data_IF_773859573590
#
_entry.id   IF_773859573590
#
_cell.length_a   1.000
_cell.length_b   1.000
_cell.length_c   1.000
_cell.angle_alpha   90.00
_cell.angle_beta   90.00
_cell.angle_gamma   90.00
#
_symmetry.space_group_name_H-M   'P 1'
#
loop_
_entity.id
_entity.type
_entity.pdbx_description
1 polymer ?
#
# COMPACT_ATOMS: atom_id res chain seq x y z
N UNK A 1 -34.05 -0.99 11.08
CA UNK A 1 -33.50 -0.09 10.79
C UNK A 1 -31.88 -0.39 10.79
N UNK A 2 -31.74 -0.68 9.90
CA UNK A 2 -30.23 -0.87 9.07
C UNK A 2 -29.34 0.15 9.32
N UNK A 3 -28.58 -0.19 10.28
CA UNK A 3 -27.38 1.12 10.59
C UNK A 3 -26.42 1.52 9.30
N UNK A 4 -25.73 2.87 9.40
CA UNK A 4 -25.40 2.84 8.04
C UNK A 4 -24.72 2.04 7.93
N UNK A 5 -24.59 1.47 6.35
CA UNK A 5 -23.59 0.75 6.14
C UNK A 5 -21.91 1.37 5.66
N UNK A 6 -21.51 0.99 6.70
CA UNK A 6 -19.62 1.47 6.81
C UNK A 6 -18.78 1.19 5.26
N UNK A 7 -19.03 2.24 3.98
CA UNK A 7 -18.42 1.87 2.91
C UNK A 7 -16.89 1.81 3.25
N UNK A 8 -16.25 0.88 2.99
CA UNK A 8 -14.70 0.33 3.13
C UNK A 8 -14.38 0.99 2.18
N UNK A 9 -13.15 1.44 1.94
CA UNK A 9 -12.47 2.16 1.22
C UNK A 9 -11.69 1.11 0.02
N UNK A 10 -11.36 1.36 -1.32
CA UNK A 10 -10.51 0.66 -1.79
C UNK A 10 -9.33 -0.30 -1.45
N UNK A 11 -9.07 -1.33 -1.86
CA UNK A 11 -7.50 -1.88 -1.13
C UNK A 11 -6.58 -1.74 -2.39
N UNK A 12 -6.01 -0.36 -1.67
CA UNK A 12 -4.89 0.52 -1.90
C UNK A 12 -3.58 -0.66 -2.17
N UNK A 13 -3.02 -0.64 -3.16
CA UNK A 13 -1.90 -1.34 -3.02
C UNK A 13 -0.73 -0.64 -4.27
N UNK A 14 0.72 -0.59 -3.55
CA UNK A 14 1.41 0.37 -4.36
C UNK A 14 2.39 -0.98 -5.21
N UNK A 15 2.47 -0.40 -6.47
CA UNK A 15 3.49 -0.98 -7.28
C UNK A 15 4.78 -0.14 -7.49
N UNK A 16 6.10 -0.89 -6.53
CA UNK A 16 7.06 -0.18 -6.40
C UNK A 16 8.00 -1.29 -7.67
N UNK A 17 9.21 -0.08 -8.19
CA UNK A 17 10.48 -1.17 -8.03
C UNK A 17 11.51 -0.19 -7.64
N UNK A 18 12.90 -1.28 -7.47
CA UNK A 18 14.18 -0.55 -7.09
C UNK A 18 15.27 0.05 -8.02
N UNK A 19 14.83 0.26 -9.11
CA UNK A 19 15.19 0.54 -10.90
C UNK A 19 14.41 0.92 -11.71
N UNK A 20 14.46 1.71 -12.51
CA UNK A 20 13.97 2.23 -13.99
C UNK A 20 14.37 1.42 -14.70
N UNK A 21 13.02 1.13 -15.65
CA UNK A 21 13.07 0.21 -16.84
C UNK A 21 12.84 -1.20 -16.53
N UNK A 22 12.26 -2.09 -15.42
CA UNK A 22 11.81 -3.35 -15.02
C UNK A 22 10.28 -3.46 -15.45
N UNK A 23 9.94 -2.48 -16.58
CA UNK A 23 8.96 -2.78 -16.85
C UNK A 23 6.72 -2.76 -15.56
N UNK A 24 7.47 -2.23 -14.67
CA UNK A 24 6.44 -1.74 -13.53
C UNK A 24 5.16 -1.49 -13.97
N UNK A 25 5.27 -0.32 -14.51
CA UNK A 25 4.07 0.31 -15.32
C UNK A 25 3.18 -0.79 -16.60
N UNK A 26 4.03 -1.30 -17.33
CA UNK A 26 3.73 -2.70 -17.81
C UNK A 26 2.80 -3.78 -17.29
N UNK A 27 3.62 -4.04 -16.28
CA UNK A 27 3.18 -5.18 -14.94
C UNK A 27 1.71 -4.62 -14.60
N UNK A 28 1.59 -3.39 -14.19
CA UNK A 28 0.60 -2.09 -13.12
C UNK A 28 -0.58 -2.71 -14.10
N UNK A 29 -0.79 -1.98 -15.76
CA UNK A 29 -1.63 -1.96 -16.52
C UNK A 29 -2.16 -3.30 -16.96
N UNK A 30 -1.13 -4.55 -17.11
CA UNK A 30 -1.80 -5.92 -17.05
C UNK A 30 -2.16 -6.39 -16.21
N UNK A 31 -1.85 -6.29 -14.76
CA UNK A 31 -2.72 -7.03 -13.87
C UNK A 31 -4.38 -6.18 -13.58
N UNK A 32 -4.02 -4.64 -13.71
CA UNK A 32 -5.17 -4.22 -13.49
C UNK A 32 -6.53 -4.28 -14.38
N UNK A 33 -6.04 -4.54 -16.24
CA UNK A 33 -7.13 -5.23 -16.87
C UNK A 33 -7.09 -6.95 -16.33
N UNK A 34 -6.41 -7.29 -15.85
CA UNK A 34 -6.29 -8.32 -15.73
C UNK A 34 -7.82 -9.20 -14.56
N UNK A 35 -7.39 -8.07 -13.75
CA UNK A 35 -8.34 -8.05 -12.38
C UNK A 35 -9.48 -7.05 -12.47
N UNK A 36 -9.70 -6.55 -13.83
CA UNK A 36 -11.26 -6.35 -13.92
C UNK A 36 -12.05 -7.03 -14.92
N UNK A 37 -10.99 -7.97 -16.06
CA UNK A 37 -12.06 -9.10 -16.46
C UNK A 37 -12.14 -10.65 -15.27
N UNK A 38 -11.68 -10.33 -14.33
CA UNK A 38 -12.40 -10.92 -13.18
C UNK A 38 -13.22 -10.34 -12.09
N UNK A 39 -13.69 -9.81 -12.69
CA UNK A 39 -14.89 -9.09 -12.07
C UNK A 39 -14.75 -7.69 -11.04
N UNK A 40 -13.69 -7.44 -10.57
CA UNK A 40 -13.47 -6.26 -9.70
C UNK A 40 -13.86 -4.81 -10.23
N UNK A 41 -13.83 -4.28 -9.51
CA UNK A 41 -14.22 -2.46 -9.98
C UNK A 41 -12.60 -2.26 -9.55
N UNK A 42 -11.51 -1.67 -10.25
CA UNK A 42 -10.40 -1.68 -10.24
C UNK A 42 -9.87 -0.26 -10.92
N UNK A 43 -9.09 1.03 -9.58
CA UNK A 43 -8.62 2.36 -9.95
C UNK A 43 -6.85 2.17 -10.51
N UNK A 44 -6.45 2.72 -11.24
CA UNK A 44 -4.94 3.01 -11.36
C UNK A 44 -4.72 5.01 -11.40
N UNK A 45 -3.87 4.69 -10.55
CA UNK A 45 -3.25 6.26 -10.17
C UNK A 45 -1.40 5.96 -11.05
N UNK A 46 -1.34 6.71 -12.28
CA UNK A 46 -0.30 6.75 -12.39
C UNK A 46 0.40 7.78 -11.72
N UNK A 47 1.37 7.51 -10.70
CA UNK A 47 2.47 8.05 -9.96
C UNK A 47 3.74 8.96 -10.55
N UNK A 48 3.88 7.92 -11.37
CA UNK A 48 4.75 8.10 -12.58
C UNK A 48 5.26 9.62 -13.14
N UNK A 49 5.79 10.94 -12.42
CA UNK A 49 5.37 11.83 -12.76
C UNK A 49 6.35 12.41 -14.27
N UNK A 50 7.28 11.12 -14.53
CA UNK A 50 8.66 12.12 -15.41
C UNK A 50 8.17 11.18 -16.21
N UNK A 51 7.56 10.18 -15.68
CA UNK A 51 7.24 9.06 -17.49
C UNK A 51 6.41 8.52 -17.17
N UNK A 52 4.80 9.02 -17.46
CA UNK A 52 3.51 8.61 -17.18
C UNK A 52 3.49 7.61 -18.11
N UNK A 53 3.14 6.68 -18.42
CA UNK A 53 3.26 5.15 -19.56
C UNK A 53 1.26 4.73 -19.08
N UNK A 54 1.05 4.72 -18.05
CA UNK A 54 -0.22 4.16 -18.14
C UNK A 54 -1.41 4.70 -18.99
N UNK A 55 -2.12 5.84 -19.49
CA UNK A 55 -2.69 6.18 -20.43
C UNK A 55 -2.09 5.86 -21.52
N UNK A 56 -1.10 5.72 -22.13
CA UNK A 56 -0.96 5.26 -23.85
C UNK A 56 -0.69 3.85 -23.41
N UNK A 57 -0.70 3.11 -22.66
CA UNK A 57 -0.66 1.72 -22.74
C UNK A 57 -2.49 0.99 -22.42
N UNK A 58 -3.09 1.91 -22.49
CA UNK A 58 -4.26 1.53 -22.25
C UNK A 58 -5.38 1.95 -23.71
N UNK A 59 -4.50 2.99 -24.27
CA UNK A 59 -5.18 3.63 -25.10
C UNK A 59 -5.98 4.78 -24.96
N UNK A 60 -5.53 5.83 -23.43
CA UNK A 60 -6.51 6.31 -23.30
C UNK A 60 -6.03 7.81 -23.76
N UNK A 61 -7.01 8.92 -24.54
CA UNK A 61 -6.17 9.99 -25.06
C UNK A 61 -5.95 11.04 -24.24
N UNK A 62 -4.46 11.71 -24.05
CA UNK A 62 -3.91 12.72 -23.28
C UNK A 62 -4.68 13.78 -23.28
N UNK A 63 -5.91 13.87 -23.06
CA UNK A 63 -7.15 15.06 -22.92
C UNK A 63 -7.36 15.45 -21.07
N UNK A 64 -7.41 16.92 -21.14
CA UNK A 64 -7.47 16.73 -19.77
C UNK A 64 -8.64 16.49 -19.06
N UNK A 65 -8.77 16.11 -17.96
CA UNK A 65 -9.93 15.35 -17.55
C UNK A 65 -10.78 15.94 -17.28
N UNK A 66 -12.22 15.73 -17.65
CA UNK A 66 -13.56 16.51 -16.76
C UNK A 66 -13.98 16.65 -15.72
N UNK A 67 -14.37 17.71 -15.06
CA UNK A 67 -14.99 17.69 -13.71
C UNK A 67 -16.37 17.44 -13.48
N UNK A 68 -16.60 16.79 -12.34
CA UNK A 68 -18.17 16.93 -11.91
C UNK A 68 -18.82 18.11 -11.45
N UNK A 69 -19.92 18.49 -11.17
CA UNK A 69 -20.73 19.63 -10.57
C UNK A 69 -19.83 20.00 -9.33
N UNK A 70 -19.66 18.88 -8.62
CA UNK A 70 -19.09 19.18 -7.32
C UNK A 70 -17.83 18.71 -7.25
N UNK A 71 -16.99 19.43 -8.35
CA UNK A 71 -15.76 19.65 -8.64
C UNK A 71 -14.57 18.68 -8.25
N UNK A 72 -15.15 17.19 -8.35
CA UNK A 72 -14.14 16.12 -8.58
C UNK A 72 -14.09 15.69 -9.76
N UNK A 73 -12.30 15.43 -10.26
CA UNK A 73 -12.17 15.14 -11.48
C UNK A 73 -12.59 13.69 -11.79
N UNK A 74 -13.35 13.45 -13.15
CA UNK A 74 -13.66 11.99 -13.63
C UNK A 74 -12.70 11.97 -13.98
N UNK A 75 -12.30 10.40 -13.62
CA UNK A 75 -10.95 9.52 -13.94
C UNK A 75 -11.71 9.11 -15.85
N UNK A 76 -10.45 8.91 -16.30
CA UNK A 76 -10.45 7.98 -17.74
C UNK A 76 -10.56 6.68 -17.56
N UNK A 77 -11.19 6.08 -18.30
CA UNK A 77 -12.01 4.97 -18.47
C UNK A 77 -11.49 3.99 -19.88
N UNK A 78 -10.66 2.70 -19.78
CA UNK A 78 -10.27 1.91 -20.50
C UNK A 78 -10.39 0.05 -19.82
N UNK A 79 -10.66 -0.29 -20.99
CA UNK A 79 -10.53 -1.96 -20.42
C UNK A 79 -11.47 -2.02 -19.10
N UNK A 80 -11.83 -1.70 -18.79
CA UNK A 80 -12.59 -1.70 -17.74
C UNK A 80 -12.20 -0.98 -16.13
N UNK A 81 -11.15 -0.32 -16.45
CA UNK A 81 -10.16 0.05 -15.58
C UNK A 81 -10.48 1.74 -15.83
N UNK A 82 -10.68 2.29 -14.09
CA UNK A 82 -10.76 4.06 -14.34
C UNK A 82 -9.54 4.26 -13.90
N UNK A 83 -8.77 5.44 -14.41
CA UNK A 83 -7.31 6.05 -14.46
C UNK A 83 -7.35 7.28 -14.10
N UNK A 84 -6.41 7.95 -13.40
CA UNK A 84 -5.74 9.31 -13.30
C UNK A 84 -4.05 8.82 -13.66
N UNK A 85 -3.74 10.06 -14.55
CA UNK A 85 -2.38 10.26 -14.70
C UNK A 85 -2.07 12.15 -14.30
N UNK A 86 -0.71 11.55 -13.96
CA UNK A 86 -0.10 13.12 -14.15
C UNK A 86 -0.17 14.14 -15.23
N UNK A 87 0.61 12.58 -16.49
CA UNK A 87 0.30 12.77 -18.00
C UNK A 87 -1.10 13.53 -18.23
N UNK A 88 -1.99 13.47 -18.02
CA UNK A 88 -3.25 14.18 -18.28
C UNK A 88 -3.87 15.11 -17.79
N UNK A 89 -2.27 16.02 -16.84
CA UNK A 89 -3.05 17.15 -16.34
C UNK A 89 -1.99 18.17 -16.59
N UNK A 90 -1.12 17.85 -17.50
CA UNK A 90 -0.16 19.02 -18.18
C UNK A 90 -0.36 19.48 -19.95
N UNK A 91 -0.49 20.03 -19.79
CA UNK A 91 -0.71 20.53 -21.16
C UNK A 91 0.98 20.20 -22.10
N UNK A 92 0.94 20.02 -23.45
CA UNK A 92 2.20 19.15 -23.95
C UNK A 92 3.62 19.77 -24.40
N UNK A 93 2.72 21.32 -24.09
CA UNK A 93 4.01 22.48 -24.38
C UNK A 93 4.49 22.81 -23.46
N UNK A 94 4.95 22.34 -21.93
CA UNK A 94 6.16 22.87 -21.50
C UNK A 94 5.96 22.07 -20.33
N UNK A 95 7.73 21.44 -19.82
CA UNK A 95 8.24 21.07 -19.37
C UNK A 95 7.66 21.49 -17.30
N UNK A 96 6.72 21.07 -16.94
CA UNK A 96 6.35 21.98 -15.53
C UNK A 96 7.39 21.28 -14.65
N UNK A 97 8.18 22.09 -14.14
CA UNK A 97 8.99 21.61 -13.35
C UNK A 97 8.57 21.59 -11.74
N UNK A 98 7.73 20.21 -11.60
CA UNK A 98 7.15 19.80 -10.54
C UNK A 98 7.98 19.95 -9.50
N UNK A 99 8.01 20.90 -8.37
CA UNK A 99 8.71 20.91 -7.11
C UNK A 99 7.62 19.92 -6.25
N UNK A 100 9.03 19.27 -5.31
CA UNK A 100 7.96 18.29 -4.10
C UNK A 100 6.99 18.24 -3.99
N UNK A 101 6.45 19.64 -3.25
CA UNK A 101 5.48 20.14 -2.61
C UNK A 101 3.84 19.70 -3.49
N UNK A 102 4.19 20.29 -5.06
CA UNK A 102 3.36 20.16 -5.88
C UNK A 102 3.16 18.65 -5.94
N UNK A 103 3.92 17.75 -6.46
CA UNK A 103 3.69 16.64 -6.13
C UNK A 103 3.05 15.79 -5.19
N UNK A 104 2.98 15.92 -3.96
CA UNK A 104 2.38 15.93 -3.14
C UNK A 104 0.80 15.89 -3.21
N UNK A 105 0.55 17.76 -3.63
CA UNK A 105 -0.36 18.11 -3.89
C UNK A 105 -1.16 17.30 -5.25
N UNK A 106 -0.87 17.01 -5.86
CA UNK A 106 -1.55 16.19 -7.00
C UNK A 106 -1.99 14.77 -6.72
N UNK A 107 -1.00 14.44 -6.16
CA UNK A 107 -1.35 12.92 -5.26
C UNK A 107 -2.09 12.74 -4.53
N UNK A 108 -2.80 14.19 -3.25
CA UNK A 108 -3.47 14.18 -2.64
C UNK A 108 -4.93 14.36 -3.53
N UNK A 109 -4.74 15.24 -4.46
CA UNK A 109 -6.01 14.93 -5.66
C UNK A 109 -6.62 13.54 -5.92
N UNK A 110 -5.37 12.79 -6.76
CA UNK A 110 -5.42 12.06 -7.15
C UNK A 110 -6.33 10.53 -6.38
N UNK A 111 -6.06 10.92 -5.08
CA UNK A 111 -6.93 9.58 -4.41
C UNK A 111 -8.10 10.73 -3.42
N UNK A 112 -7.86 11.39 -3.40
CA UNK A 112 -9.26 12.02 -2.83
C UNK A 112 -10.05 13.09 -3.37
N UNK A 113 -10.07 13.34 -4.72
CA UNK A 113 -10.09 14.18 -5.15
C UNK A 113 -10.48 13.90 -6.49
N UNK A 114 -10.79 12.45 -6.54
CA UNK A 114 -11.32 11.80 -8.34
C UNK A 114 -12.18 11.30 -8.10
N UNK A 115 -13.16 11.38 -9.06
CA UNK A 115 -14.70 10.41 -8.92
C UNK A 115 -14.65 8.94 -8.95
N UNK A 116 -14.37 8.59 -8.19
CA UNK A 116 -13.60 6.87 -8.11
C UNK A 116 -14.63 6.08 -8.27
N UNK A 117 -15.74 6.30 -7.58
CA UNK A 117 -17.45 5.79 -7.53
C UNK A 117 -16.69 4.60 -6.45
N UNK A 118 -17.12 3.23 -6.76
CA UNK A 118 -17.00 2.50 -5.89
C UNK A 118 -15.93 1.11 -6.41
N UNK A 119 -14.81 0.97 -5.55
CA UNK A 119 -13.59 0.25 -6.36
C UNK A 119 -13.67 -0.75 -5.38
N UNK A 120 -13.18 -1.79 -5.97
CA UNK A 120 -12.35 -2.96 -4.98
C UNK A 120 -11.19 -2.64 -4.83
N UNK A 121 -10.43 -2.59 -5.53
CA UNK A 121 -8.74 -2.17 -5.80
C UNK A 121 -7.94 -1.08 -6.35
N UNK A 122 -7.31 -0.15 -6.19
CA UNK A 122 -6.68 1.10 -6.50
C UNK A 122 -5.01 0.64 -6.26
N UNK A 123 -4.82 0.39 -7.61
CA UNK A 123 -3.06 0.33 -7.88
C UNK A 123 -2.47 2.00 -8.31
N UNK A 124 -1.90 2.04 -7.18
CA UNK A 124 -0.83 3.10 -7.72
C UNK A 124 0.82 2.83 -8.26
N UNK A 125 1.06 3.19 -9.42
CA UNK A 125 2.39 2.85 -10.11
C UNK A 125 3.40 3.92 -9.39
N UNK A 126 3.43 3.45 -8.98
CA UNK A 126 5.00 4.70 -8.02
C UNK A 126 6.13 5.21 -8.52
N UNK A 127 6.80 6.14 -8.92
CA UNK A 127 7.73 6.76 -9.65
C UNK A 127 9.39 5.56 -9.52
N UNK A 128 9.90 5.27 -10.41
CA UNK A 128 11.05 4.21 -10.20
C UNK A 128 11.91 5.10 -8.85
N UNK A 129 12.51 3.83 -8.26
CA UNK A 129 13.90 4.28 -7.58
C UNK A 129 13.39 3.85 -5.53
N UNK A 130 13.96 5.09 -4.52
CA UNK A 130 13.93 4.72 -3.07
C UNK A 130 13.77 6.29 -2.83
N UNK A 131 13.10 7.31 -3.59
CA UNK A 131 13.25 8.65 -3.42
C UNK A 131 11.86 9.12 -2.24
N UNK A 132 12.09 10.66 -2.22
CA UNK A 132 11.00 11.03 -0.86
C UNK A 132 9.47 11.00 -1.53
N UNK A 133 9.41 11.20 -2.58
CA UNK A 133 7.74 11.23 -3.64
C UNK A 133 6.96 9.54 -2.66
N UNK A 134 7.75 8.43 -3.04
CA UNK A 134 7.37 7.07 -2.52
C UNK A 134 7.16 7.10 -1.25
N UNK A 135 7.76 7.29 -0.09
CA UNK A 135 7.86 7.75 1.05
C UNK A 135 6.73 8.35 1.69
N UNK A 136 6.50 9.94 0.43
CA UNK A 136 5.12 10.82 1.13
C UNK A 136 3.95 10.04 0.65
N UNK A 137 3.91 9.69 -0.58
CA UNK A 137 2.85 8.58 -0.79
C UNK A 137 2.25 7.45 0.44
N UNK A 138 3.21 6.91 0.41
CA UNK A 138 3.09 5.82 1.44
C UNK A 138 2.56 6.65 3.18
N UNK A 139 3.03 7.53 3.43
CA UNK A 139 2.70 8.05 4.63
C UNK A 139 1.28 8.96 4.43
N UNK A 140 0.81 9.55 3.16
CA UNK A 140 -0.23 10.05 3.23
C UNK A 140 -1.29 9.66 3.09
N UNK A 141 -1.42 7.90 2.58
CA UNK A 141 -2.11 7.04 2.50
C UNK A 141 -2.33 5.50 3.24
N UNK A 142 -3.36 4.83 3.77
CA UNK A 142 -3.10 3.95 3.88
C UNK A 142 -3.02 2.73 2.96
N UNK A 143 -1.94 2.69 2.59
CA UNK A 143 -1.84 1.46 1.66
C UNK A 143 -2.29 -0.18 2.08
N UNK A 144 -2.65 -0.61 1.72
CA UNK A 144 -3.09 -2.09 2.17
C UNK A 144 -1.86 -3.12 1.89
N UNK A 145 -1.16 -2.93 1.06
CA UNK A 145 0.58 -3.31 1.16
C UNK A 145 0.78 -2.45 0.13
N UNK A 146 2.13 -3.13 -0.30
CA UNK A 146 3.04 -3.13 -1.78
C UNK A 146 3.77 -4.23 -2.14
N UNK A 147 3.60 -4.41 -3.49
CA UNK A 147 4.31 -5.43 -4.48
C UNK A 147 5.56 -4.60 -4.80
N UNK A 148 6.43 -5.50 -5.72
CA UNK A 148 8.03 -5.18 -5.61
C UNK A 148 8.18 -5.62 -7.72
N UNK A 149 8.17 -5.21 -8.30
CA UNK A 149 9.12 -5.74 -9.52
C UNK A 149 9.97 -5.49 -9.54
N UNK A 150 10.89 -6.47 -10.26
CA UNK A 150 12.17 -6.43 -9.76
C UNK A 150 12.24 -7.62 -11.32
N UNK A 151 13.75 -7.58 -12.01
CA UNK A 151 14.23 -8.45 -12.95
C UNK A 151 15.35 -9.68 -12.28
N UNK A 152 15.49 -10.68 -13.19
CA UNK A 152 16.48 -12.05 -12.71
C UNK A 152 17.47 -11.18 -12.53
N UNK A 153 18.18 -10.08 -13.30
CA UNK A 153 19.26 -9.69 -13.25
C UNK A 153 19.73 -8.64 -11.54
N UNK A 154 18.52 -8.54 -11.05
CA UNK A 154 18.49 -7.73 -9.90
C UNK A 154 18.74 -8.70 -8.53
N UNK A 155 19.78 -8.89 -8.77
CA UNK A 155 20.75 -10.07 -7.65
C UNK A 155 21.09 -9.59 -6.69
N UNK A 156 21.38 -8.27 -6.36
CA UNK A 156 21.70 -7.10 -5.71
C UNK A 156 20.80 -6.74 -4.50
N UNK A 157 20.54 -7.78 -3.66
CA UNK A 157 20.05 -7.47 -2.24
C UNK A 157 20.36 -6.14 -1.94
N UNK A 158 21.23 -5.04 -1.89
CA UNK A 158 21.27 -3.67 -1.99
C UNK A 158 20.31 -3.20 -3.04
N UNK A 159 20.11 -3.62 -3.61
CA UNK A 159 18.78 -2.69 -4.70
C UNK A 159 17.57 -2.77 -4.24
N UNK A 160 17.05 -4.26 -4.22
CA UNK A 160 15.75 -4.45 -3.95
C UNK A 160 15.36 -3.91 -2.13
N UNK A 161 16.77 -4.30 -1.12
CA UNK A 161 16.38 -3.66 0.09
C UNK A 161 16.26 -2.50 -0.18
N UNK A 162 17.23 -1.24 -0.73
CA UNK A 162 16.49 -0.08 -0.63
C UNK A 162 15.32 0.35 -0.77
N UNK A 163 14.58 -0.21 -1.97
CA UNK A 163 13.59 -0.26 -1.89
C UNK A 163 12.06 -0.39 -0.99
N UNK A 164 12.65 -1.69 -0.41
CA UNK A 164 12.01 -2.61 1.00
C UNK A 164 11.86 -1.85 1.75
N UNK A 165 12.92 -1.20 2.39
CA UNK A 165 13.43 -1.01 3.41
C UNK A 165 12.86 0.34 3.80
N UNK A 166 12.22 1.20 2.54
CA UNK A 166 11.42 2.52 2.61
C UNK A 166 10.27 1.92 2.94
N UNK A 167 9.50 1.01 2.54
CA UNK A 167 8.22 0.46 3.00
C UNK A 167 8.50 -0.32 4.44
N UNK A 168 9.47 -0.61 4.50
CA UNK A 168 9.43 -1.30 6.25
C UNK A 168 9.31 0.18 6.94
N UNK A 169 10.13 1.32 6.33
CA UNK A 169 9.81 2.59 7.39
C UNK A 169 8.81 3.22 7.75
N UNK A 170 8.02 3.16 6.78
CA UNK A 170 6.32 3.68 6.61
C UNK A 170 5.71 2.07 6.78
N UNK A 171 5.75 1.43 7.50
CA UNK A 171 5.61 0.33 8.02
C UNK A 171 3.96 -0.25 6.83
N UNK A 172 4.35 -0.99 5.54
CA UNK A 172 3.64 -0.79 4.52
C UNK A 172 3.69 -2.14 4.28
N UNK A 173 3.00 -3.37 4.64
CA UNK A 173 3.51 -4.64 4.71
C UNK A 173 3.53 -5.23 2.58
N UNK A 174 4.75 -5.46 2.72
CA UNK A 174 5.31 -6.35 1.70
C UNK A 174 4.10 -7.66 1.00
N UNK A 175 3.50 -7.22 -0.31
CA UNK A 175 2.72 -8.80 -0.86
C UNK A 175 3.08 -9.56 -1.38
N UNK A 176 4.11 -9.17 -1.87
CA UNK A 176 5.00 -10.08 -2.33
C UNK A 176 5.87 -9.70 -3.43
N UNK A 177 6.93 -10.45 -4.52
CA UNK A 177 7.47 -10.01 -5.00
C UNK A 177 7.37 -10.69 -6.59
N UNK A 178 7.52 -9.86 -7.86
CA UNK A 178 7.11 -10.60 -9.15
C UNK A 178 8.46 -10.22 -9.70
N UNK A 179 8.77 -10.66 -10.70
CA UNK A 179 10.08 -11.10 -11.61
C UNK A 179 9.65 -11.01 -12.94
N UNK A 180 9.43 -9.95 -13.41
CA UNK A 180 9.72 -9.80 -14.55
C UNK A 180 10.66 -9.68 -15.47
N UNK A 181 10.48 -9.88 -17.01
CA UNK A 181 10.97 -10.11 -17.99
C UNK A 181 12.42 -11.16 -17.64
N UNK A 182 11.65 -12.33 -17.16
CA UNK A 182 12.08 -13.82 -16.76
C UNK A 182 12.02 -14.74 -17.49
N UNK A 183 13.19 -14.58 -18.33
CA UNK A 183 12.83 -15.29 -19.86
C UNK A 183 12.47 -14.79 -20.98
N UNK A 184 11.94 -15.72 -22.23
CA UNK A 184 11.39 -15.03 -23.20
C UNK A 184 10.92 -15.87 -24.37
N UNK A 185 9.46 -15.74 -24.20
CA UNK A 185 8.60 -16.27 -25.18
C UNK A 185 9.11 -16.26 -26.74
N UNK A 186 9.36 -17.15 -27.13
CA UNK A 186 9.25 -17.69 -28.79
C UNK A 186 7.86 -17.26 -29.56
N UNK A 187 7.98 -16.78 -29.86
CA UNK A 187 6.79 -15.93 -30.81
C UNK A 187 6.09 -17.20 -31.84
N UNK A 188 7.07 -17.95 -32.26
CA UNK A 188 6.90 -18.91 -33.57
C UNK A 188 6.02 -19.90 -32.75
N UNK A 189 6.48 -20.71 -31.15
CA UNK A 189 6.20 -21.72 -30.89
C UNK A 189 5.60 -21.59 -29.16
N UNK A 190 5.60 -20.09 -28.95
CA UNK A 190 5.11 -20.08 -27.52
C UNK A 190 6.17 -20.69 -26.35
N UNK A 191 7.31 -21.47 -26.85
CA UNK A 191 8.20 -22.36 -25.21
C UNK A 191 8.76 -21.06 -25.09
N UNK A 192 8.66 -20.86 -23.84
CA UNK A 192 9.98 -19.68 -22.86
C UNK A 192 11.11 -20.30 -22.87
N UNK A 193 12.03 -19.51 -23.17
CA UNK A 193 13.69 -19.65 -22.89
C UNK A 193 14.06 -19.01 -22.43
N UNK A 194 14.79 -19.45 -21.47
CA UNK A 194 15.87 -18.49 -20.29
C UNK A 194 16.68 -17.82 -20.94
N UNK A 195 16.82 -16.82 -21.97
CA UNK A 195 18.19 -15.79 -21.83
C UNK A 195 19.12 -15.11 -21.06
N UNK A 196 18.96 -15.25 -19.81
CA UNK A 196 19.55 -14.44 -18.28
C UNK A 196 19.57 -15.63 -17.36
N UNK A 197 20.47 -15.00 -16.56
CA UNK A 197 20.51 -16.02 -14.97
C UNK A 197 18.12 -15.76 -14.26
N UNK A 198 18.27 -16.74 -13.49
CA UNK A 198 16.78 -16.82 -12.89
C UNK A 198 16.62 -16.86 -11.71
N UNK A 199 15.53 -16.92 -11.07
CA UNK A 199 15.63 -16.65 -9.58
C UNK A 199 15.68 -15.53 -8.33
N UNK A 200 16.33 -14.41 -9.08
CA UNK A 200 16.36 -13.03 -8.57
C UNK A 200 15.71 -12.50 -7.69
N UNK A 201 14.42 -12.61 -8.20
CA UNK A 201 13.41 -12.71 -7.46
C UNK A 201 12.45 -13.19 -6.73
N UNK A 202 13.00 -14.53 -7.11
CA UNK A 202 12.21 -15.33 -5.65
C UNK A 202 13.53 -16.07 -4.33
N UNK A 203 14.41 -15.72 -4.75
CA UNK A 203 15.52 -15.17 -3.93
C UNK A 203 15.11 -14.32 -2.99
N UNK A 204 14.78 -13.09 -3.48
CA UNK A 204 14.53 -11.83 -3.05
C UNK A 204 13.53 -11.82 -2.14
N UNK A 205 12.46 -12.96 -2.32
CA UNK A 205 11.06 -12.79 -1.86
C UNK A 205 11.36 -13.85 -0.64
N UNK A 206 12.25 -15.34 -0.74
CA UNK A 206 12.48 -15.74 0.66
C UNK A 206 13.29 -15.38 1.48
N UNK A 207 14.61 -14.40 1.11
CA UNK A 207 15.29 -13.74 2.01
C UNK A 207 14.36 -12.59 3.13
N UNK A 208 13.13 -11.98 2.21
CA UNK A 208 12.31 -11.04 2.98
C UNK A 208 11.61 -11.98 4.13
N UNK A 209 10.58 -12.91 3.72
CA UNK A 209 9.95 -13.66 4.18
C UNK A 209 8.93 -13.56 3.17
N UNK A 210 8.38 -12.96 2.16
CA UNK A 210 7.65 -12.77 1.74
C UNK A 210 7.12 -13.51 0.33
N UNK A 211 5.82 -13.07 -0.17
CA UNK A 211 5.38 -13.88 -1.30
C UNK A 211 6.22 -13.67 -2.29
N UNK A 212 6.53 -14.97 -3.57
CA UNK A 212 7.22 -15.29 -5.03
C UNK A 212 5.50 -14.94 -5.71
N UNK A 213 4.95 -13.92 -6.08
CA UNK A 213 4.07 -13.73 -6.89
C UNK A 213 4.07 -14.77 -8.14
N UNK A 214 5.10 -14.44 -8.59
CA UNK A 214 5.57 -15.16 -9.89
C UNK A 214 6.42 -14.50 -10.81
N UNK A 215 6.71 -15.02 -12.29
CA UNK A 215 7.49 -15.14 -13.28
C UNK A 215 6.99 -14.45 -14.39
N UNK A 216 6.88 -13.23 -15.10
CA UNK A 216 6.72 -13.36 -16.41
C UNK A 216 8.09 -12.85 -17.17
N UNK A 217 7.48 -13.37 -18.81
CA UNK A 217 8.26 -13.78 -19.38
C UNK A 217 8.66 -12.59 -20.09
N UNK A 218 9.46 -12.44 -21.16
CA UNK A 218 9.32 -11.17 -21.91
C UNK A 218 8.39 -11.99 -22.73
N UNK A 219 7.85 -11.08 -23.58
CA UNK A 219 6.87 -11.19 -24.45
C UNK A 219 7.36 -10.27 -25.80
N UNK A 220 7.60 -10.42 -26.84
CA UNK A 220 7.33 -9.38 -28.06
C UNK A 220 6.28 -8.58 -27.96
N UNK A 221 5.34 -9.08 -28.00
CA UNK A 221 4.07 -8.33 -28.22
C UNK A 221 3.79 -7.35 -27.09
N UNK A 222 3.93 -7.45 -26.01
CA UNK A 222 3.94 -6.83 -24.32
C UNK A 222 4.58 -5.20 -25.18
N UNK A 223 5.65 -5.26 -25.97
CA UNK A 223 5.60 -3.65 -26.66
C UNK A 223 5.09 -3.26 -27.65
N UNK A 224 4.39 -4.09 -28.16
CA UNK A 224 3.35 -3.98 -29.46
C UNK A 224 2.41 -3.66 -28.73
N UNK A 225 1.44 -4.40 -28.23
CA UNK A 225 0.71 -4.41 -27.00
C UNK A 225 0.35 -2.64 -26.37
N UNK A 226 1.49 -2.33 -25.98
CA UNK A 226 1.87 -1.06 -25.16
C UNK A 226 1.33 0.04 -26.20
N UNK A 227 1.99 -0.16 -27.43
CA UNK A 227 2.05 1.19 -28.22
C UNK A 227 0.83 1.42 -28.72
N UNK A 228 -0.19 -0.12 -29.38
CA UNK A 228 -1.26 0.17 -29.72
C UNK A 228 -2.62 0.48 -28.37
N UNK A 229 -2.11 0.48 -27.68
CA UNK A 229 -3.03 0.94 -26.45
C UNK A 229 -3.77 -0.23 -26.00
N UNK A 230 -3.60 -1.61 -26.33
CA UNK A 230 -4.33 -2.52 -25.94
C UNK A 230 -3.27 -4.08 -25.18
N UNK A 231 -3.84 -3.79 -24.04
CA UNK A 231 -2.87 -4.59 -22.83
C UNK A 231 -3.12 -5.93 -23.62
N UNK A 232 -1.57 -6.38 -23.12
CA UNK A 232 -1.32 -8.41 -23.74
C UNK A 232 -2.69 -9.00 -23.06
N UNK A 233 -2.55 -8.74 -21.93
CA UNK A 233 -3.70 -9.79 -21.00
C UNK A 233 -5.18 -9.84 -22.31
N UNK A 234 -5.18 -8.84 -22.80
CA UNK A 234 -6.48 -8.63 -23.97
C UNK A 234 -6.28 -8.91 -25.18
N UNK A 235 -5.14 -8.37 -25.56
CA UNK A 235 -4.66 -8.73 -26.83
C UNK A 235 -4.24 -10.59 -27.40
N UNK A 236 -3.55 -10.91 -26.59
CA UNK A 236 -3.21 -12.46 -27.13
C UNK A 236 -3.19 -12.73 -25.57
N UNK A 237 -4.60 -13.31 -24.74
CA UNK A 237 -4.58 -13.70 -23.48
C UNK A 237 -4.33 -15.13 -23.56
N UNK A 238 -3.87 -16.56 -24.77
CA UNK A 238 -3.32 -17.50 -24.39
C UNK A 238 -1.76 -17.36 -24.36
N UNK A 239 -1.05 -16.15 -24.35
CA UNK A 239 -0.08 -16.15 -24.23
C UNK A 239 0.74 -16.57 -22.83
N UNK A 240 2.33 -16.81 -22.57
CA UNK A 240 2.62 -17.47 -21.17
C UNK A 240 2.57 -15.99 -20.59
N UNK A 241 3.12 -14.51 -21.02
CA UNK A 241 3.14 -13.46 -20.25
C UNK A 241 1.56 -13.20 -19.73
N UNK A 242 0.23 -13.47 -20.34
CA UNK A 242 -0.49 -12.92 -20.30
C UNK A 242 -1.61 -13.62 -19.16
N UNK A 243 -1.02 -15.13 -19.21
CA UNK A 243 -1.63 -16.27 -18.35
C UNK A 243 -0.60 -15.76 -17.25
N UNK A 244 0.33 -15.63 -16.90
CA UNK A 244 1.72 -14.81 -15.69
C UNK A 244 0.83 -13.72 -14.93
N UNK A 245 0.54 -12.94 -16.07
CA UNK A 245 -0.28 -11.78 -15.49
C UNK A 245 -1.58 -12.20 -14.59
N UNK A 246 -2.45 -12.58 -14.88
CA UNK A 246 -3.49 -13.13 -14.40
C UNK A 246 -3.16 -13.89 -13.43
N UNK A 247 -2.07 -15.09 -13.18
CA UNK A 247 -1.84 -15.66 -12.40
C UNK A 247 -1.61 -14.65 -11.15
N UNK A 248 -0.55 -13.63 -11.46
CA UNK A 248 -0.37 -12.58 -10.15
C UNK A 248 -1.97 -11.69 -9.58
N UNK A 249 -2.42 -11.35 -10.35
CA UNK A 249 -3.45 -10.40 -10.55
C UNK A 249 -4.31 -11.02 -9.83
N UNK A 250 -4.94 -12.75 -9.60
CA UNK A 250 -5.50 -13.26 -9.10
C UNK A 250 -4.95 -14.01 -7.69
N UNK A 251 -3.47 -13.99 -7.23
CA UNK A 251 -2.95 -14.05 -5.96
C UNK A 251 -3.21 -12.42 -5.55
N UNK A 252 -2.86 -11.56 -6.41
CA UNK A 252 -3.21 -10.35 -5.30
C UNK A 252 -4.71 -9.76 -4.78
N UNK A 253 -5.48 -10.51 -5.79
CA UNK A 253 -7.11 -10.75 -5.81
C UNK A 253 -7.32 -11.05 -4.19
N UNK A 254 -6.81 -12.61 -3.82
CA UNK A 254 -7.13 -13.65 -3.12
C UNK A 254 -5.78 -13.48 -1.95
N UNK A 255 -5.63 -11.96 -1.56
CA UNK A 255 -4.59 -11.99 -0.40
C UNK A 255 -5.86 -11.23 0.05
N UNK A 256 -7.06 -11.88 0.60
CA UNK A 256 -7.56 -11.34 1.39
C UNK A 256 -7.16 -10.18 2.77
N UNK A 257 -8.34 -9.47 2.98
CA UNK A 257 -8.06 -8.87 4.08
C UNK A 257 -8.25 -9.89 5.66
N UNK A 258 -8.23 -10.64 5.36
CA UNK A 258 -8.31 -12.14 6.32
C UNK A 258 -7.19 -12.47 6.81
N UNK A 259 -6.05 -12.21 6.75
CA UNK A 259 -4.92 -11.87 7.19
C UNK A 259 -5.07 -11.47 8.51
N UNK A 260 -5.34 -11.97 9.88
CA UNK A 260 -6.34 -11.68 10.58
C UNK A 260 -5.65 -10.62 11.46
N UNK A 261 -6.32 -9.21 11.38
CA UNK A 261 -6.11 -8.24 11.96
C UNK A 261 -7.71 -7.60 11.79
N UNK A 262 -7.82 -6.31 13.06
CA UNK A 262 -8.55 -5.31 13.60
C UNK A 262 -8.75 -5.06 11.86
N UNK A 263 -10.36 -4.58 11.30
CA UNK A 263 -10.62 -4.38 10.20
C UNK A 263 -10.12 -2.61 10.26
N UNK A 264 -9.24 -1.69 9.04
CA UNK A 264 -8.91 -0.58 9.01
C UNK A 264 -9.46 -0.06 7.51
N UNK A 265 -10.08 0.99 7.29
CA UNK A 265 -9.38 2.30 8.34
C UNK A 265 -10.34 2.59 9.92
N UNK A 266 -10.19 2.63 10.95
CA UNK A 266 -10.91 2.98 12.03
C UNK A 266 -10.28 4.46 12.24
N UNK A 267 -11.41 4.98 13.19
CA UNK A 267 -11.20 6.63 14.29
C UNK A 267 -12.30 6.19 15.31
N UNK A 268 -12.21 5.81 16.57
CA UNK A 268 -12.58 5.47 17.68
C UNK A 268 -12.46 6.55 18.39
N UNK A 269 -13.57 7.05 18.76
CA UNK A 269 -13.83 8.14 20.18
C UNK A 269 -13.93 7.42 21.37
N UNK A 270 -13.18 7.47 22.04
CA UNK A 270 -13.61 6.59 23.71
C UNK A 270 -14.57 7.33 24.54
N UNK A 271 -15.07 8.63 23.82
CA UNK A 271 -15.94 9.72 24.71
C UNK A 271 -17.80 8.90 24.65
N UNK A 272 -17.40 8.34 23.05
CA UNK A 272 -19.01 7.69 23.27
C UNK A 272 -18.93 6.41 22.28
N UNK A 273 -17.11 6.14 22.39
CA UNK A 273 -17.33 4.37 21.56
C UNK A 273 -17.53 4.56 20.00
N UNK A 274 -18.18 5.46 19.51
CA UNK A 274 -17.94 5.80 18.04
C UNK A 274 -16.90 5.00 17.21
N UNK A 275 -16.99 4.40 16.18
CA UNK A 275 -15.78 4.00 15.34
C UNK A 275 -15.26 3.06 15.99
N UNK A 276 -15.15 2.31 16.20
CA UNK A 276 -14.64 1.55 17.43
C UNK A 276 -14.54 0.17 16.42
N UNK A 277 -13.36 -0.13 15.91
CA UNK A 277 -12.95 -1.49 15.25
C UNK A 277 -13.88 -2.87 15.32
N UNK A 278 -14.38 -3.67 14.75
CA UNK A 278 -14.54 -5.09 14.94
C UNK A 278 -13.48 -5.64 15.29
N UNK A 279 -13.76 -6.45 15.84
CA UNK A 279 -12.01 -8.00 16.25
C UNK A 279 -12.01 -8.64 15.30
N UNK A 280 -11.05 -9.03 14.74
CA UNK A 280 -10.84 -9.84 13.60
C UNK A 280 -10.98 -11.53 14.42
N UNK A 281 -11.59 -11.88 13.20
CA UNK A 281 -11.52 -13.45 13.68
C UNK A 281 -11.18 -14.00 13.88
N UNK A 282 -10.53 -14.97 14.67
CA UNK A 282 -9.56 -15.76 15.53
C UNK A 282 -8.61 -16.86 14.74
N UNK A 283 -7.31 -16.46 14.25
CA UNK A 283 -6.60 -17.02 13.48
C UNK A 283 -5.55 -17.95 14.32
N UNK A 284 -5.92 -19.10 13.93
CA UNK A 284 -4.54 -20.00 14.47
C UNK A 284 -3.32 -19.81 13.88
N UNK A 285 -2.50 -19.29 14.67
CA UNK A 285 -1.01 -19.18 13.96
C UNK A 285 -0.41 -17.53 13.40
N UNK A 286 -1.44 -16.95 13.78
CA UNK A 286 -1.44 -15.49 13.09
C UNK A 286 0.34 -15.06 12.93
N UNK A 287 0.77 -13.90 12.69
CA UNK A 287 1.54 -13.35 12.80
C UNK A 287 1.99 -12.73 13.99
N UNK A 288 2.88 -12.44 14.49
CA UNK A 288 3.24 -11.90 16.11
C UNK A 288 2.65 -10.48 16.23
N UNK A 289 3.26 -9.85 14.87
CA UNK A 289 3.11 -8.08 15.28
C UNK A 289 1.77 -7.82 14.17
N UNK A 290 0.70 -8.63 14.66
CA UNK A 290 -0.79 -8.66 13.76
C UNK A 290 -1.61 -7.48 15.42
N UNK A 291 -2.55 -7.26 15.42
CA UNK A 291 -3.35 -7.00 16.38
C UNK A 291 -4.95 -7.13 15.77
N UNK A 292 -5.48 -7.99 16.32
CA UNK A 292 -6.45 -8.67 15.88
C UNK A 292 -8.08 -8.39 17.06
N UNK A 293 -7.64 -7.46 17.78
CA UNK A 293 -8.50 -6.70 18.71
C UNK A 293 -7.74 -5.90 19.46
N UNK A 294 -8.91 -4.88 19.79
CA UNK A 294 -8.48 -4.18 21.25
C UNK A 294 -9.43 -3.06 21.70
N UNK A 295 -9.73 -2.97 22.93
CA UNK A 295 -10.40 -2.85 24.62
C UNK A 295 -9.58 -1.53 24.68
N UNK A 296 -10.72 -0.43 25.71
CA UNK A 296 -10.06 0.48 26.49
C UNK A 296 -10.67 0.97 27.65
N UNK A 297 -10.44 0.51 28.76
CA UNK A 297 -11.13 0.93 29.85
C UNK A 297 -10.32 2.47 30.71
N UNK A 298 -10.73 2.39 32.39
CA UNK A 298 -10.33 3.42 32.91
C UNK A 298 -8.75 2.84 33.43
N UNK A 299 -8.50 1.51 33.24
CA UNK A 299 -7.40 1.25 33.21
C UNK A 299 -6.22 1.12 32.58
N UNK A 300 -6.71 1.36 31.14
CA UNK A 300 -5.11 0.98 30.11
C UNK A 300 -6.20 1.10 28.74
N UNK A 301 -5.49 0.52 27.69
CA UNK A 301 -5.43 0.15 26.18
C UNK A 301 -5.32 -1.56 26.21
N UNK A 302 -6.02 -2.38 25.90
CA UNK A 302 -5.68 -4.03 26.23
C UNK A 302 -5.99 -3.68 24.50
N UNK A 303 -4.39 -4.88 24.17
CA UNK A 303 -4.30 -5.41 22.82
C UNK A 303 -4.27 -6.77 22.84
N UNK A 304 -5.04 -7.72 21.68
CA UNK A 304 -4.89 -8.77 21.60
C UNK A 304 -4.62 -8.64 20.16
N UNK A 305 -3.31 -9.70 20.21
CA UNK A 305 -2.80 -10.33 18.66
C UNK A 305 -3.16 -11.54 18.11
N UNK A 306 -2.69 -11.72 17.00
CA UNK A 306 -3.19 -12.92 15.86
C UNK A 306 -2.31 -13.73 16.80
N UNK A 307 -1.60 -13.75 17.01
CA UNK A 307 -0.89 -15.10 17.68
C UNK A 307 -1.41 -15.73 19.27
N UNK A 308 -2.64 -14.90 20.10
CA UNK A 308 -3.61 -14.90 20.83
C UNK A 308 -2.61 -14.30 22.30
N UNK A 309 -1.43 -13.54 21.99
CA UNK A 309 -1.31 -12.75 23.14
C UNK A 309 -2.11 -11.55 23.51
N UNK A 310 -2.29 -11.72 24.68
CA UNK A 310 -3.22 -10.00 25.10
C UNK A 310 -2.10 -9.44 26.03
N UNK A 311 -1.68 -8.20 25.87
CA UNK A 311 -0.99 -7.42 27.04
C UNK A 311 -2.18 -5.59 27.28
N UNK A 312 -1.91 -5.48 28.49
CA UNK A 312 -2.71 -4.47 28.52
C UNK A 312 -1.41 -2.95 29.51
N UNK A 313 -1.42 -2.26 28.36
CA UNK A 313 -0.94 -0.78 28.35
C UNK A 313 -1.93 -0.05 28.92
N UNK A 314 -0.71 0.80 30.11
CA UNK A 314 -1.62 1.72 31.18
C UNK A 314 -1.42 3.28 30.23
N UNK A 315 -2.27 3.90 30.17
CA UNK A 315 -2.47 5.52 29.80
C UNK A 315 -1.51 6.29 29.32
N UNK A 316 -0.65 6.79 30.99
CA UNK A 316 -0.11 6.99 31.01
C UNK A 316 1.29 6.76 30.60
N UNK A 317 1.70 5.12 30.91
CA UNK A 317 2.78 4.88 29.71
C UNK A 317 2.87 4.86 28.74
N UNK A 318 1.86 4.72 27.95
CA UNK A 318 1.76 4.77 26.37
C UNK A 318 1.87 6.31 26.12
N UNK A 319 1.79 7.33 26.58
CA UNK A 319 1.24 9.01 26.73
C UNK A 319 3.37 9.05 26.83
N UNK A 320 4.01 9.01 27.63
CA UNK A 320 5.46 8.73 27.90
C UNK A 320 6.14 7.90 26.76
N UNK A 321 5.45 7.05 26.39
CA UNK A 321 6.14 5.99 25.37
C UNK A 321 6.43 6.86 24.08
N UNK A 322 5.90 7.93 23.81
CA UNK A 322 5.37 8.33 22.74
C UNK A 322 6.75 8.46 22.07
N UNK A 323 6.90 8.49 20.88
CA UNK A 323 7.71 8.58 19.59
C UNK A 323 7.74 9.71 18.73
N UNK A 324 6.90 10.49 18.58
CA UNK A 324 6.54 11.67 17.69
C UNK A 324 7.46 12.77 17.95
N UNK A 325 7.61 13.62 16.85
CA UNK A 325 9.10 14.39 16.70
C UNK A 325 8.49 15.96 17.85
N UNK A 326 7.13 15.84 18.66
CA UNK A 326 7.06 16.58 19.40
C UNK A 326 7.63 16.22 20.57
N UNK A 327 7.90 14.61 20.97
CA UNK A 327 8.41 14.06 22.38
C UNK A 327 9.67 13.99 22.17
N UNK A 328 9.99 13.47 21.17
CA UNK A 328 11.83 13.02 20.42
C UNK A 328 12.11 13.75 19.37
N UNK A 329 13.26 13.79 19.64
CA UNK A 329 13.99 15.12 18.55
C UNK A 329 14.70 13.81 17.31
N UNK A 330 14.50 13.93 16.50
CA UNK A 330 14.54 13.64 14.72
C UNK A 330 16.06 13.62 14.73
N UNK A 331 16.74 13.48 14.70
CA UNK A 331 18.29 13.87 14.43
C UNK A 331 19.14 12.91 15.36
N UNK A 332 18.61 13.00 16.93
CA UNK A 332 19.49 12.84 18.01
C UNK A 332 18.48 11.67 18.60
N UNK A 333 17.30 11.06 18.18
CA UNK A 333 16.30 10.61 19.13
C UNK A 333 16.18 10.85 20.34
N UNK A 334 16.83 12.03 20.86
CA UNK A 334 16.98 12.35 22.39
C UNK A 334 15.24 12.68 23.02
N UNK A 335 14.79 12.58 24.29
CA UNK A 335 13.71 12.71 24.61
C UNK A 335 13.40 13.98 24.72
N UNK A 336 12.14 14.96 24.19
CA UNK A 336 12.18 15.81 24.64
C UNK A 336 11.01 16.51 25.24
N UNK A 337 10.10 14.95 25.40
CA UNK A 337 9.19 15.12 26.66
C UNK A 337 9.35 14.94 28.00
N UNK A 338 9.32 15.85 29.08
CA UNK A 338 9.56 15.72 30.12
C UNK A 338 8.68 15.01 30.78
N UNK A 339 9.13 13.66 31.83
CA UNK A 339 8.15 12.50 32.29
C UNK A 339 7.21 13.39 33.45
N UNK A 340 7.33 15.00 33.99
CA UNK A 340 6.96 15.37 35.46
C UNK A 340 5.90 15.88 34.98
N UNK A 341 5.64 16.64 33.60
CA UNK A 341 5.20 17.41 33.07
C UNK A 341 3.59 16.56 32.57
N UNK A 342 4.02 15.11 32.19
CA UNK A 342 2.60 14.64 31.85
C UNK A 342 1.67 14.02 33.35
N UNK A 343 0.65 14.57 33.59
CA UNK A 343 -0.41 14.01 34.39
C UNK A 343 -0.38 13.03 35.25
N UNK A 344 -0.89 12.73 36.27
CA UNK A 344 -1.10 10.52 36.35
C UNK A 344 -2.04 10.69 36.22
N UNK A 345 -3.21 11.35 35.87
CA UNK A 345 -4.69 10.93 35.24
C UNK A 345 -4.86 11.43 33.75
N UNK A 346 -3.63 11.55 33.14
CA UNK A 346 -3.80 11.29 31.54
C UNK A 346 -4.71 10.34 31.10
N UNK A 347 -5.55 10.37 30.21
CA UNK A 347 -6.43 9.16 29.98
C UNK A 347 -6.26 9.55 27.89
N UNK A 348 -6.73 8.53 27.52
CA UNK A 348 -6.89 8.14 25.93
C UNK A 348 -8.46 8.85 25.74
N UNK A 349 -7.90 10.14 24.36
CA UNK A 349 -9.36 10.34 24.33
C UNK A 349 -9.76 9.93 22.83
N UNK A 350 -9.07 9.52 21.96
CA UNK A 350 -9.16 8.67 20.55
C UNK A 350 -7.74 7.90 20.37
N UNK A 351 -8.58 6.56 19.37
CA UNK A 351 -7.79 5.64 18.92
C UNK A 351 -7.87 5.80 17.31
N UNK A 352 -6.89 5.51 16.58
CA UNK A 352 -7.01 5.32 15.22
C UNK A 352 -6.33 4.54 14.49
N UNK A 353 -6.68 3.89 13.59
CA UNK A 353 -5.39 3.00 12.39
C UNK A 353 -4.58 3.87 11.71
N UNK A 354 -3.31 3.98 11.90
CA UNK A 354 -2.43 4.19 10.71
C UNK A 354 -2.10 3.07 9.96
N UNK A 355 -2.50 2.44 9.00
CA UNK A 355 -2.45 1.89 8.12
C UNK A 355 -2.65 0.51 8.88
N UNK A 356 -1.93 -0.87 8.23
CA UNK A 356 -1.84 -1.85 9.21
C UNK A 356 -1.51 -2.24 9.90
N UNK A 357 -0.58 -1.09 10.69
CA UNK A 357 0.68 -1.55 11.32
C UNK A 357 1.16 -0.29 12.55
N UNK A 358 -0.12 0.45 12.98
CA UNK A 358 0.09 1.17 13.94
C UNK A 358 -1.35 1.98 14.45
N UNK A 359 -1.29 2.24 15.75
CA UNK A 359 -2.33 3.38 16.52
C UNK A 359 -1.76 4.71 16.36
N UNK A 360 -2.35 5.56 15.89
CA UNK A 360 -2.31 6.70 16.50
C UNK A 360 -3.22 7.30 17.86
N UNK A 361 -2.75 7.84 18.49
CA UNK A 361 -3.60 8.21 20.16
C UNK A 361 -3.20 9.38 20.67
N UNK A 362 -4.98 10.22 20.67
CA UNK A 362 -4.46 11.18 21.41
C UNK A 362 -5.08 11.26 22.84
N UNK A 363 -4.77 11.94 23.25
CA UNK A 363 -4.70 12.32 25.49
C UNK A 363 -5.22 13.57 25.64
N UNK A 364 -5.83 13.58 27.10
CA UNK A 364 -5.99 14.67 27.96
C UNK A 364 -5.58 15.53 28.20
N UNK A 365 -4.05 15.20 28.00
CA UNK A 365 -3.20 16.87 28.07
C UNK A 365 -3.38 17.80 26.75
N UNK A 366 -3.63 17.06 25.45
CA UNK A 366 -3.73 18.37 24.49
C UNK A 366 -3.01 17.51 23.36
N UNK A 367 -2.35 16.22 23.78
CA UNK A 367 -1.52 15.76 22.81
C UNK A 367 -1.80 14.42 21.49
N UNK A 368 -2.21 14.52 20.47
CA UNK A 368 -2.90 14.48 19.57
C UNK A 368 -1.92 13.54 18.28
N UNK A 369 -0.71 13.72 18.45
CA UNK A 369 0.53 13.54 17.28
C UNK A 369 1.24 12.43 17.47
N UNK A 370 0.73 11.13 18.34
CA UNK A 370 1.26 9.84 19.20
C UNK A 370 1.19 9.35 17.81
N UNK A 371 2.23 8.49 17.85
CA UNK A 371 2.23 6.74 16.73
C UNK A 371 2.75 5.97 17.32
N UNK A 372 2.17 5.25 17.54
CA UNK A 372 2.46 3.94 17.94
C UNK A 372 2.43 2.57 16.99
N UNK A 373 3.47 1.73 16.56
CA UNK A 373 3.84 0.89 15.55
C UNK A 373 3.21 -0.23 16.62
N UNK A 374 3.05 -1.53 16.02
CA UNK A 374 2.78 -2.53 16.63
C UNK A 374 3.79 -3.14 17.21
N UNK A 375 4.72 -3.28 16.55
CA UNK A 375 5.88 -3.87 17.24
C UNK A 375 6.57 -3.06 18.26
N UNK A 376 6.40 -1.28 18.32
CA UNK A 376 6.83 -0.66 19.32
C UNK A 376 5.58 -1.06 20.86
N UNK A 377 4.55 -1.13 20.24
CA UNK A 377 3.39 -1.65 21.58
C UNK A 377 3.80 -2.90 21.75
N UNK A 378 3.90 -3.67 21.44
CA UNK A 378 3.96 -4.91 21.73
C UNK A 378 5.50 -4.64 22.37
N UNK A 379 6.62 -4.64 22.35
CA UNK A 379 7.73 -4.40 23.07
C UNK A 379 7.56 -3.56 24.22
N UNK A 380 6.58 -2.36 24.28
CA UNK A 380 6.28 -2.44 26.09
C UNK A 380 5.82 -3.46 27.10
N UNK A 381 6.27 -3.70 27.63
CA UNK A 381 5.72 -4.46 29.04
C UNK A 381 4.62 -4.27 29.36
N UNK A 382 3.60 -4.98 29.30
CA UNK A 382 1.96 -4.82 30.12
C UNK A 382 2.44 -5.59 31.43
N UNK A 383 1.23 -5.42 32.22
CA UNK A 383 1.18 -6.25 33.38
C UNK A 383 0.60 -7.56 32.73
N UNK A 384 0.50 -8.81 32.79
CA UNK A 384 -0.03 -9.85 32.40
C UNK A 384 -0.96 -9.96 32.98
N UNK A 385 -2.47 -10.08 32.10
CA UNK A 385 -3.64 -10.21 32.38
C UNK A 385 -3.48 -11.75 33.51
N UNK A 386 -3.22 -11.95 34.33
CA UNK A 386 -3.98 -13.36 35.52
C UNK A 386 -4.99 -13.45 35.10
N UNK A 387 -5.80 -14.46 34.98
CA UNK A 387 -7.20 -14.71 34.97
C UNK A 387 -7.32 -14.65 36.58
N UNK A 388 -8.24 -13.76 36.91
CA UNK A 388 -8.66 -13.69 38.60
C UNK A 388 -10.12 -14.36 38.38
#
# INVERSE_FOLDING_TARGET
MTGPEQTVGPRMIAISSGKGGVGKSTVTANIAVAMAEAGLSVGVVDADIYGPSIPGMLGIPGTKPAMTPQQMVIPAEAHGVKVISMGMLTDDDKPAILRGPMVTKYLQMFVKQVDWGQLDVLLLDLPPGTGDIQLTLAQAFPLAGAVVVSTPQDVSLKIARRGLRMMEQVNVPILGVIENMSGFTCPSCGTVTHIFHQGGGEAIAEELGVAFLGKVPLDPNVVDCGDDGTPLVKAAPGSPAATAYRQVAAALAQTDDSAGGIATPFAWSIADGAGKPMPAAPVTGGAPDKLAALDHDDGGLTLRWADGFEQRLAQRDLRLACTCAQCRDEMTSARLLDPDTVPLDTRITRIWSIGNYALGLSFTDGHDTGIYTFKALRALQGTELEDV
#
